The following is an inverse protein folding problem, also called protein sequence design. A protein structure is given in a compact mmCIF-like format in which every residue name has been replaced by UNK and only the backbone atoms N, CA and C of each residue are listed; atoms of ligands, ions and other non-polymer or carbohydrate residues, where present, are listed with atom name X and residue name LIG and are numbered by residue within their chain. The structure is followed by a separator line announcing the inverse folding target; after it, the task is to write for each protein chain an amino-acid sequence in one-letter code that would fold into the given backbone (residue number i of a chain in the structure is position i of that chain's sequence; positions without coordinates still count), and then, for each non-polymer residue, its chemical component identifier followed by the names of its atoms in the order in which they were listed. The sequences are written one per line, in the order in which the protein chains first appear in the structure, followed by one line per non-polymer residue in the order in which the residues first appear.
data_IF_566457153746
#
_entry.id   IF_566457153746
#
_cell.length_a   1.000
_cell.length_b   1.000
_cell.length_c   1.000
_cell.angle_alpha   90.00
_cell.angle_beta   90.00
_cell.angle_gamma   90.00
#
_symmetry.space_group_name_H-M   'P 1'
#
loop_
_entity.id
_entity.type
_entity.pdbx_description
1 polymer ?
#
# COMPACT_ATOMS: atom_id res chain seq x y z
N UNK A 1 4.89 -3.07 -12.67
CA UNK A 1 3.45 -2.59 -13.06
C UNK A 1 3.42 -1.35 -12.19
N UNK A 2 3.28 -0.64 -13.44
CA UNK A 2 2.97 0.91 -12.64
C UNK A 2 1.20 1.68 -12.50
N UNK A 3 1.70 1.75 -11.26
CA UNK A 3 0.18 2.66 -11.01
C UNK A 3 -0.17 3.90 -10.96
N UNK A 4 1.00 4.75 -11.82
CA UNK A 4 1.01 5.88 -11.92
C UNK A 4 0.18 7.09 -10.86
N UNK A 5 1.00 7.08 -9.96
CA UNK A 5 0.55 8.24 -9.05
C UNK A 5 1.85 8.74 -8.50
N UNK A 6 1.48 10.11 -8.38
CA UNK A 6 2.25 11.26 -7.85
C UNK A 6 1.95 11.83 -6.83
N UNK A 7 3.70 12.61 -6.10
CA UNK A 7 3.25 13.38 -5.18
C UNK A 7 1.99 14.38 -5.28
N UNK A 8 2.32 15.18 -6.23
CA UNK A 8 1.32 16.81 -5.96
C UNK A 8 -0.32 16.30 -6.48
N UNK A 9 -0.31 15.57 -7.44
CA UNK A 9 -1.59 14.86 -8.69
C UNK A 9 -2.28 13.69 -8.29
N UNK A 10 -1.65 12.98 -7.13
CA UNK A 10 -2.14 11.68 -7.41
C UNK A 10 -2.14 11.00 -8.65
N UNK A 11 -3.31 10.47 -9.10
CA UNK A 11 -3.52 10.01 -10.27
C UNK A 11 -2.97 10.81 -11.25
N UNK A 12 -2.55 12.34 -11.24
CA UNK A 12 -2.38 13.02 -12.52
C UNK A 12 -0.43 13.76 -12.36
N UNK A 13 0.25 13.18 -13.75
CA UNK A 13 1.36 13.64 -13.77
C UNK A 13 1.35 15.16 -13.79
N UNK A 14 2.51 15.55 -12.63
CA UNK A 14 2.61 17.24 -12.70
C UNK A 14 2.78 18.05 -14.07
N UNK A 15 3.41 17.15 -15.01
CA UNK A 15 3.72 17.74 -16.17
C UNK A 15 3.99 16.84 -17.15
N UNK A 16 3.75 16.92 -18.32
CA UNK A 16 4.19 16.18 -19.49
C UNK A 16 5.28 15.47 -19.87
N UNK A 17 6.34 16.18 -19.17
CA UNK A 17 7.94 15.83 -19.05
C UNK A 17 7.93 14.84 -17.90
N UNK A 18 7.14 14.80 -16.65
CA UNK A 18 7.22 13.95 -15.79
C UNK A 18 6.42 12.54 -16.33
N UNK A 19 5.47 12.41 -17.38
CA UNK A 19 5.05 11.27 -17.80
C UNK A 19 6.09 10.89 -18.91
N UNK A 20 6.82 11.40 -19.43
CA UNK A 20 8.07 10.71 -20.55
C UNK A 20 8.89 10.50 -19.10
N UNK A 21 9.55 10.92 -18.07
CA UNK A 21 9.89 10.35 -17.52
C UNK A 21 10.08 8.96 -16.72
N UNK A 22 8.75 9.30 -16.20
CA UNK A 22 8.53 7.85 -15.75
C UNK A 22 8.56 6.51 -16.94
N UNK A 23 8.39 6.80 -17.91
CA UNK A 23 8.56 5.95 -18.93
C UNK A 23 10.00 5.40 -19.11
N UNK A 24 10.73 6.84 -18.99
CA UNK A 24 12.38 6.56 -20.08
C UNK A 24 13.11 5.82 -18.56
N UNK A 25 12.70 6.15 -16.87
CA UNK A 25 12.86 5.39 -15.83
C UNK A 25 12.93 4.40 -15.85
N UNK A 26 11.51 3.78 -16.32
CA UNK A 26 11.21 2.10 -16.46
C UNK A 26 12.39 1.50 -17.13
N UNK A 27 12.35 2.29 -18.51
CA UNK A 27 13.77 1.94 -19.72
C UNK A 27 14.60 1.62 -19.23
N UNK A 28 15.30 2.74 -18.51
CA UNK A 28 16.70 2.76 -18.08
C UNK A 28 17.02 1.58 -16.37
N UNK A 29 15.60 1.30 -15.89
CA UNK A 29 15.82 0.25 -15.14
C UNK A 29 15.42 -0.96 -15.86
N UNK A 30 15.99 -1.34 -17.40
CA UNK A 30 15.87 -2.37 -17.80
C UNK A 30 14.70 -2.87 -18.44
N UNK A 31 13.25 -2.82 -18.16
CA UNK A 31 12.69 -2.89 -18.53
C UNK A 31 11.80 -2.52 -19.94
N UNK A 32 11.43 -3.46 -20.86
CA UNK A 32 10.55 -3.39 -21.97
C UNK A 32 9.07 -3.36 -22.02
N UNK A 33 8.71 -3.41 -21.02
CA UNK A 33 7.43 -3.43 -20.90
C UNK A 33 6.97 -3.39 -19.32
N UNK A 34 5.94 -2.17 -20.06
CA UNK A 34 4.66 -1.39 -18.55
C UNK A 34 3.52 -1.92 -18.28
N UNK A 35 3.09 -3.10 -17.23
CA UNK A 35 2.12 -2.92 -16.83
C UNK A 35 0.85 -1.89 -16.21
N UNK A 36 0.38 -0.95 -17.05
CA UNK A 36 -0.84 0.22 -16.45
C UNK A 36 -1.83 -0.29 -15.77
N UNK A 37 -1.76 -0.25 -14.12
CA UNK A 37 -2.47 -1.10 -13.29
C UNK A 37 -3.84 -0.49 -12.94
N UNK A 38 -5.32 -0.86 -13.43
CA UNK A 38 -6.03 -0.34 -13.22
C UNK A 38 -6.46 1.02 -13.60
N UNK A 39 -5.56 1.67 -14.71
CA UNK A 39 -5.97 3.09 -14.65
C UNK A 39 -5.89 2.94 -16.53
N UNK A 40 -6.29 4.23 -16.78
CA UNK A 40 -6.00 4.71 -18.07
C UNK A 40 -5.33 5.84 -18.41
N UNK A 41 -4.18 6.18 -18.86
CA UNK A 41 -3.60 7.58 -18.36
C UNK A 41 -3.68 8.52 -20.12
N UNK A 42 -3.56 9.76 -19.65
CA UNK A 42 -3.84 10.47 -20.90
C UNK A 42 -3.53 10.17 -22.22
N UNK A 43 -3.22 10.58 -23.36
CA UNK A 43 -2.37 10.31 -24.83
C UNK A 43 -1.34 10.64 -24.65
N UNK A 44 -0.73 10.98 -24.17
CA UNK A 44 0.44 11.94 -24.26
C UNK A 44 1.40 10.97 -23.39
N UNK A 45 1.24 9.71 -23.07
CA UNK A 45 1.74 8.46 -22.40
C UNK A 45 2.09 8.00 -23.53
N UNK A 46 1.09 7.28 -23.84
CA UNK A 46 1.08 6.44 -24.74
C UNK A 46 1.75 6.91 -25.86
N UNK A 47 1.55 8.28 -26.11
CA UNK A 47 2.54 8.83 -27.04
C UNK A 47 4.07 8.46 -26.71
N UNK A 48 4.86 8.41 -25.46
CA UNK A 48 6.06 8.29 -25.11
C UNK A 48 6.45 6.59 -25.30
N UNK A 49 5.33 6.48 -24.46
CA UNK A 49 5.46 4.37 -25.25
C UNK A 49 5.58 3.95 -26.41
N UNK A 50 5.11 4.52 -27.17
CA UNK A 50 4.88 4.00 -28.73
C UNK A 50 6.25 4.80 -29.05
N UNK A 51 6.88 5.95 -29.08
CA UNK A 51 8.24 6.79 -29.11
C UNK A 51 9.40 6.17 -28.44
N UNK A 52 9.62 5.49 -27.31
CA UNK A 52 10.27 4.75 -27.28
C UNK A 52 10.48 3.27 -27.35
N UNK A 53 9.40 3.00 -27.72
CA UNK A 53 9.57 1.42 -28.24
C UNK A 53 9.26 0.77 -26.48
N UNK A 54 8.32 1.38 -26.00
CA UNK A 54 8.00 0.37 -24.34
C UNK A 54 6.92 -0.24 -24.64
N UNK A 55 6.65 -1.25 -24.53
CA UNK A 55 5.48 -2.39 -24.70
C UNK A 55 4.65 -1.88 -23.52
N UNK A 56 3.47 -1.84 -24.07
CA UNK A 56 2.19 -1.86 -22.11
C UNK A 56 1.48 -2.80 -22.42
N UNK A 57 1.12 -3.17 -21.12
CA UNK A 57 -0.10 -4.15 -20.80
C UNK A 57 -1.15 -3.05 -20.17
N UNK A 58 -2.14 -3.26 -21.15
CA UNK A 58 -3.36 -1.86 -20.53
C UNK A 58 -4.13 -2.70 -19.76
N UNK A 59 -4.09 -2.71 -18.32
CA UNK A 59 -5.56 -3.02 -17.53
C UNK A 59 -6.72 -1.89 -17.48
N UNK A 60 -8.19 -2.77 -17.70
CA UNK A 60 -9.15 -2.07 -17.59
C UNK A 60 -9.06 -1.70 -16.41
N UNK A 61 -10.18 -0.55 -15.92
CA UNK A 61 -10.59 0.00 -15.16
C UNK A 61 -11.23 -0.94 -14.23
N UNK A 62 -11.01 -1.66 -13.09
CA UNK A 62 -11.63 -3.07 -12.55
C UNK A 62 -13.17 -2.63 -11.75
N UNK A 63 -14.14 -2.80 -11.49
CA UNK A 63 -15.32 -2.95 -10.38
C UNK A 63 -14.80 -2.57 -9.18
N UNK A 64 -15.23 -1.83 -7.93
CA UNK A 64 -15.41 -2.26 -6.57
C UNK A 64 -15.30 -3.76 -6.45
N UNK A 65 -14.93 -4.83 -5.38
CA UNK A 65 -15.02 -5.76 -5.14
C UNK A 65 -16.37 -6.65 -5.29
N UNK A 66 -17.15 -5.45 -3.85
CA UNK A 66 -18.01 -5.60 -3.51
C UNK A 66 -19.05 -5.29 -4.45
N UNK A 67 -18.85 -5.42 -5.71
CA UNK A 67 -19.78 -4.90 -7.07
C UNK A 67 -21.63 -4.63 -6.96
N UNK A 68 -21.24 -3.54 -6.58
CA UNK A 68 -22.77 -2.95 -5.84
C UNK A 68 -23.56 -2.66 -7.49
N UNK A 69 -24.71 -2.46 -7.07
CA UNK A 69 -25.52 -2.39 -8.67
C UNK A 69 -25.03 -1.21 -9.53
N UNK A 70 -24.99 -1.43 -11.08
CA UNK A 70 -24.80 -0.30 -11.92
C UNK A 70 -23.18 -0.68 -11.88
N UNK A 71 -22.68 -1.46 -11.21
CA UNK A 71 -20.98 -1.77 -11.55
C UNK A 71 -20.38 -2.42 -12.99
N UNK A 72 -21.44 -3.13 -13.45
CA UNK A 72 -21.28 -4.38 -14.15
C UNK A 72 -21.49 -3.56 -15.62
N UNK A 73 -22.56 -2.73 -15.70
CA UNK A 73 -22.98 -1.56 -16.70
C UNK A 73 -21.66 -0.66 -17.06
N UNK A 74 -21.36 -0.39 -15.74
CA UNK A 74 -20.12 0.91 -16.06
C UNK A 74 -18.67 0.43 -16.53
N UNK A 75 -18.10 -0.75 -15.69
CA UNK A 75 -17.18 -1.38 -16.54
C UNK A 75 -17.30 -2.29 -17.41
N UNK A 76 -18.05 -2.66 -18.33
CA UNK A 76 -18.90 -2.65 -19.44
C UNK A 76 -17.99 -1.83 -20.91
N UNK A 77 -19.58 -0.84 -20.29
CA UNK A 77 -18.94 0.79 -20.79
C UNK A 77 -17.90 0.94 -21.04
N UNK A 78 -16.89 1.41 -19.86
CA UNK A 78 -15.76 1.90 -20.36
C UNK A 78 -14.77 1.37 -20.72
N UNK A 79 -14.67 -0.52 -20.52
CA UNK A 79 -13.58 -1.17 -20.92
C UNK A 79 -13.98 -1.21 -22.80
N UNK A 80 -14.84 -0.66 -23.31
CA UNK A 80 -15.88 -0.71 -24.61
C UNK A 80 -14.75 0.31 -25.52
N UNK A 81 -14.87 1.58 -24.21
CA UNK A 81 -14.59 2.88 -24.39
C UNK A 81 -12.89 2.97 -24.68
N UNK A 82 -12.59 1.93 -23.29
CA UNK A 82 -10.93 2.20 -23.26
C UNK A 82 -10.58 1.07 -25.03
N UNK A 83 -11.01 0.46 -25.21
CA UNK A 83 -10.49 -0.43 -26.52
C UNK A 83 -10.71 0.75 -27.48
N UNK A 84 -11.69 1.07 -27.33
CA UNK A 84 -12.12 2.51 -28.74
C UNK A 84 -10.60 3.53 -28.46
N UNK A 85 -11.22 3.94 -27.52
CA UNK A 85 -9.99 4.77 -27.38
C UNK A 85 -8.30 4.47 -27.62
N UNK A 86 -7.87 3.29 -27.66
CA UNK A 86 -6.65 2.95 -27.28
C UNK A 86 -6.28 2.30 -28.31
N UNK A 87 -7.32 1.51 -29.57
CA UNK A 87 -6.66 0.79 -30.51
C UNK A 87 -5.56 1.04 -31.25
N UNK A 88 -5.73 2.38 -31.38
CA UNK A 88 -4.10 3.31 -32.50
C UNK A 88 -2.96 3.11 -31.61
N UNK A 89 -2.78 2.37 -30.83
CA UNK A 89 -1.31 2.74 -30.17
C UNK A 89 -0.61 1.23 -30.13
N UNK A 90 0.18 1.33 -30.86
CA UNK A 90 1.30 -0.05 -31.08
C UNK A 90 2.05 -1.12 -29.82
N UNK A 91 2.21 0.32 -29.00
CA UNK A 91 2.88 -0.22 -27.49
C UNK A 91 2.07 -1.00 -26.78
N UNK A 92 0.42 -1.00 -26.77
CA UNK A 92 -0.28 -2.33 -26.07
C UNK A 92 0.06 -3.03 -27.09
N UNK A 93 0.13 -4.51 -26.44
CA UNK A 93 0.71 -5.69 -26.84
C UNK A 93 -0.52 -5.90 -25.70
N UNK A 94 -1.24 -5.87 -24.78
CA UNK A 94 -1.63 -6.92 -24.00
C UNK A 94 -3.16 -6.02 -23.89
N UNK A 95 -4.29 -6.60 -23.45
CA UNK A 95 -5.06 -6.07 -22.60
C UNK A 95 -5.24 -6.93 -21.48
N UNK A 96 -5.29 -6.54 -20.39
CA UNK A 96 -5.61 -7.07 -18.93
C UNK A 96 -7.03 -6.45 -18.18
N UNK A 97 -7.71 -8.02 -18.01
CA UNK A 97 -9.23 -7.82 -18.18
C UNK A 97 -9.30 -7.29 -16.78
N UNK A 98 -8.99 -8.28 -15.66
CA UNK A 98 -9.54 -8.75 -14.14
C UNK A 98 -7.72 -8.59 -13.59
N UNK A 99 -7.80 -8.03 -12.87
CA UNK A 99 -6.72 -8.48 -11.68
C UNK A 99 -6.90 -8.51 -10.56
N UNK A 100 -6.52 -10.01 -9.76
CA UNK A 100 -6.27 -10.64 -8.31
C UNK A 100 -8.03 -10.79 -8.20
N UNK A 101 -8.76 -11.29 -9.03
CA UNK A 101 -10.72 -11.23 -8.79
C UNK A 101 -10.95 -9.83 -8.32
N UNK A 102 -10.80 -8.47 -8.78
CA UNK A 102 -10.98 -7.59 -8.15
C UNK A 102 -12.37 -7.47 -8.93
N UNK A 103 -13.65 -7.53 -8.46
CA UNK A 103 -15.34 -7.30 -8.56
C UNK A 103 -15.30 -8.03 -10.06
N UNK A 104 -14.63 -9.80 -10.13
CA UNK A 104 -14.61 -10.00 -11.68
C UNK A 104 -16.24 -10.82 -11.44
N UNK A 105 -16.48 -10.96 -12.54
CA UNK A 105 -17.95 -11.45 -12.54
C UNK A 105 -17.74 -12.09 -14.29
N UNK A 106 -18.36 -13.16 -14.45
CA UNK A 106 -18.93 -13.88 -16.08
C UNK A 106 -17.75 -13.28 -16.97
N UNK A 107 -15.89 -13.92 -16.54
CA UNK A 107 -14.79 -14.13 -16.77
C UNK A 107 -15.08 -14.59 -17.93
N UNK A 108 -15.67 -15.71 -17.91
CA UNK A 108 -15.30 -16.57 -19.92
C UNK A 108 -15.92 -15.52 -21.36
N UNK A 109 -17.17 -14.93 -20.49
CA UNK A 109 -17.74 -14.85 -21.65
C UNK A 109 -17.21 -13.01 -22.01
N UNK A 110 -16.59 -12.17 -21.25
CA UNK A 110 -16.19 -10.91 -20.80
C UNK A 110 -14.58 -11.63 -21.71
N UNK A 111 -14.24 -12.23 -21.29
CA UNK A 111 -12.52 -12.56 -21.67
C UNK A 111 -12.66 -12.69 -23.59
N UNK A 112 -13.91 -13.60 -23.59
CA UNK A 112 -14.08 -14.01 -25.46
C UNK A 112 -14.32 -12.83 -26.24
N UNK A 113 -15.31 -12.05 -25.14
CA UNK A 113 -15.92 -10.82 -26.29
C UNK A 113 -14.33 -9.66 -26.39
N UNK A 114 -13.36 -9.30 -25.37
CA UNK A 114 -12.64 -8.61 -25.62
C UNK A 114 -11.76 -8.86 -26.69
N UNK A 115 -11.32 -10.38 -26.84
CA UNK A 115 -10.74 -11.10 -27.87
C UNK A 115 -11.23 -10.79 -29.30
N UNK A 116 -12.67 -10.44 -29.46
CA UNK A 116 -13.62 -10.57 -30.52
C UNK A 116 -13.47 -9.45 -30.69
N UNK A 117 -13.26 -8.16 -29.87
CA UNK A 117 -13.34 -6.87 -30.06
C UNK A 117 -12.24 -5.90 -30.65
N UNK A 118 -11.10 -6.57 -30.33
CA UNK A 118 -9.68 -6.40 -30.46
C UNK A 118 -9.02 -7.54 -30.91
N UNK A 119 -8.90 -8.29 -31.80
CA UNK A 119 -8.38 -9.70 -32.13
C UNK A 119 -6.64 -9.39 -32.74
N UNK A 120 -6.29 -7.93 -32.45
CA UNK A 120 -4.58 -8.03 -33.00
C UNK A 120 -3.70 -8.20 -31.78
N UNK A 121 -4.34 -7.98 -30.42
CA UNK A 121 -3.90 -8.03 -28.99
C UNK A 121 -4.09 -9.43 -28.37
N UNK A 122 -3.26 -9.43 -27.27
CA UNK A 122 -3.09 -10.36 -26.75
C UNK A 122 -4.23 -10.27 -25.52
N UNK A 123 -5.15 -10.80 -24.86
CA UNK A 123 -5.62 -10.85 -23.99
C UNK A 123 -5.24 -11.92 -22.20
N UNK A 124 -5.06 -10.90 -21.73
CA UNK A 124 -4.62 -11.45 -20.55
C UNK A 124 -6.15 -11.41 -19.06
N UNK A 125 -6.63 -12.35 -19.37
CA UNK A 125 -8.40 -12.45 -18.51
C UNK A 125 -8.46 -12.31 -17.24
N UNK A 126 -7.45 -12.86 -16.36
CA UNK A 126 -7.35 -13.38 -15.33
C UNK A 126 -6.21 -12.78 -14.59
N UNK A 127 -5.56 -11.59 -14.34
CA UNK A 127 -3.64 -11.14 -13.63
C UNK A 127 -3.87 -12.08 -12.28
N UNK A 128 -3.21 -12.73 -11.96
CA UNK A 128 -3.19 -12.78 -11.19
C UNK A 128 -4.36 -13.80 -9.92
N UNK A 129 -5.17 -14.39 -10.52
CA UNK A 129 -6.41 -14.95 -10.07
C UNK A 129 -5.95 -16.58 -9.51
N UNK A 130 -4.09 -16.91 -9.73
CA UNK A 130 -3.87 -17.35 -8.52
C UNK A 130 -3.04 -16.45 -7.89
N UNK A 131 -2.88 -16.28 -6.71
CA UNK A 131 -2.38 -15.51 -5.87
C UNK A 131 -1.38 -16.06 -4.77
N UNK A 132 -0.46 -15.76 -4.51
CA UNK A 132 0.69 -16.46 -3.57
C UNK A 132 1.30 -15.84 -2.71
N UNK A 133 1.04 -15.89 -1.53
CA UNK A 133 1.80 -14.70 -0.50
C UNK A 133 2.25 -15.41 0.51
N UNK A 134 3.97 -15.70 0.51
CA UNK A 134 4.64 -16.56 0.99
C UNK A 134 4.58 -18.09 1.06
N UNK A 135 4.59 -18.29 -0.40
CA UNK A 135 4.46 -19.49 -0.72
C UNK A 135 2.75 -19.98 -0.86
N UNK A 136 2.10 -19.26 -0.14
CA UNK A 136 0.74 -20.13 0.38
C UNK A 136 -0.61 -19.12 -0.92
N UNK A 137 -1.23 -20.31 -1.45
CA UNK A 137 -1.87 -19.73 -2.23
C UNK A 137 -3.21 -18.85 -1.13
N UNK A 138 -3.62 -18.13 -1.50
CA UNK A 138 -4.55 -17.20 -0.61
C UNK A 138 -6.30 -17.95 -1.25
N UNK A 139 -6.45 -18.17 -2.51
CA UNK A 139 -8.06 -18.53 -2.75
C UNK A 139 -7.48 -19.29 -3.74
N UNK A 140 -8.31 -20.45 -3.85
CA UNK A 140 -7.97 -21.61 -4.85
C UNK A 140 -9.43 -20.91 -5.87
N UNK A 141 -9.26 -21.42 -7.22
CA UNK A 141 -9.93 -21.10 -8.25
C UNK A 141 -10.38 -22.25 -9.30
N UNK A 142 -11.46 -22.09 -10.17
CA UNK A 142 -11.63 -23.14 -10.64
C UNK A 142 -11.81 -22.61 -11.99
N UNK A 143 -10.98 -23.37 -12.52
CA UNK A 143 -10.75 -22.45 -14.42
C UNK A 143 -9.93 -20.87 -14.53
N UNK A 144 -9.37 -21.02 -13.75
CA UNK A 144 -8.48 -19.78 -13.72
C UNK A 144 -8.18 -18.83 -14.75
N UNK A 145 -8.16 -19.48 -15.92
CA UNK A 145 -7.56 -19.23 -17.26
C UNK A 145 -8.62 -19.13 -18.47
N UNK A 146 -9.77 -19.71 -18.03
CA UNK A 146 -10.88 -19.82 -19.35
C UNK A 146 -10.79 -18.29 -20.19
N UNK A 147 -10.79 -19.03 -21.03
CA UNK A 147 -10.80 -18.35 -22.62
C UNK A 147 -9.73 -17.31 -22.71
N UNK A 148 -8.81 -16.85 -21.78
CA UNK A 148 -7.49 -16.12 -21.56
C UNK A 148 -6.42 -16.37 -22.76
N UNK A 149 -5.16 -15.61 -23.41
CA UNK A 149 -4.41 -16.03 -24.04
C UNK A 149 -3.11 -16.65 -23.40
N UNK A 150 -3.19 -16.12 -21.84
CA UNK A 150 -1.98 -16.47 -21.50
C UNK A 150 -1.95 -17.25 -19.63
N UNK A 151 -1.58 -17.42 -19.27
CA UNK A 151 -1.70 -18.32 -17.42
C UNK A 151 -0.80 -17.03 -17.28
N UNK A 152 -1.84 -16.56 -15.84
CA UNK A 152 -0.69 -15.75 -14.98
C UNK A 152 -0.98 -15.97 -13.77
N UNK A 153 0.32 -15.93 -12.61
CA UNK A 153 0.65 -16.02 -11.12
C UNK A 153 1.06 -15.13 -10.81
N UNK A 154 0.40 -14.41 -9.52
CA UNK A 154 0.88 -13.64 -8.71
C UNK A 154 1.30 -13.91 -7.49
N UNK A 155 2.84 -13.79 -7.25
CA UNK A 155 3.48 -14.19 -6.25
C UNK A 155 4.43 -13.33 -5.42
N UNK A 156 4.03 -13.34 -4.08
CA UNK A 156 5.26 -12.07 -2.96
C UNK A 156 5.67 -12.87 -2.23
N UNK A 157 6.87 -12.20 -1.48
CA UNK A 157 7.94 -11.69 -2.18
C UNK A 157 8.42 -12.30 -3.73
N UNK A 158 8.56 -13.66 -3.49
CA UNK A 158 9.59 -14.35 -4.41
C UNK A 158 8.82 -15.07 -6.35
N UNK A 159 9.22 -14.97 -7.16
CA UNK A 159 8.29 -14.90 -8.25
C UNK A 159 8.15 -16.25 -8.39
N UNK A 160 7.26 -16.84 -9.07
CA UNK A 160 6.82 -18.22 -9.31
C UNK A 160 6.21 -18.09 -10.48
N UNK A 161 6.53 -19.45 -11.45
CA UNK A 161 6.16 -19.75 -12.66
C UNK A 161 4.69 -19.93 -12.73
N UNK A 162 4.04 -19.83 -13.63
CA UNK A 162 1.95 -20.11 -13.46
C UNK A 162 2.23 -21.60 -14.22
N UNK A 163 0.71 -21.68 -14.21
CA UNK A 163 0.43 -23.12 -14.77
C UNK A 163 0.61 -23.13 -16.43
N UNK A 164 1.73 -24.18 -16.72
CA UNK A 164 1.80 -24.80 -18.25
C UNK A 164 0.77 -25.21 -18.54
N UNK A 165 -0.06 -24.22 -19.79
CA UNK A 165 -1.42 -25.24 -20.35
C UNK A 165 -0.99 -24.77 -21.84
N UNK A 166 -2.13 -25.92 -22.75
CA UNK A 166 -1.56 -25.79 -23.63
C UNK A 166 -1.98 -24.44 -24.80
N UNK A 167 -1.24 -23.87 -25.55
CA UNK A 167 -2.04 -22.18 -26.47
C UNK A 167 -1.91 -21.52 -25.61
N UNK A 168 -1.19 -21.27 -24.70
CA UNK A 168 -1.25 -20.16 -23.47
C UNK A 168 -0.12 -19.86 -22.83
N UNK A 169 0.67 -18.74 -23.42
CA UNK A 169 1.68 -18.09 -23.06
C UNK A 169 2.00 -18.58 -21.10
N UNK A 170 3.01 -18.42 -20.44
CA UNK A 170 3.48 -18.67 -18.98
C UNK A 170 3.72 -17.34 -18.57
N UNK A 171 3.00 -16.80 -17.62
CA UNK A 171 3.76 -15.56 -17.71
C UNK A 171 4.06 -15.21 -16.12
N UNK A 172 4.29 -14.60 -15.42
CA UNK A 172 4.73 -13.69 -13.74
C UNK A 172 3.63 -12.26 -13.84
N UNK A 173 2.61 -12.46 -13.71
CA UNK A 173 1.99 -10.88 -13.30
C UNK A 173 2.09 -10.00 -12.94
N UNK A 174 2.68 -10.49 -11.36
CA UNK A 174 3.25 -9.76 -10.34
C UNK A 174 4.19 -10.56 -9.60
N UNK A 175 4.82 -9.57 -9.27
CA UNK A 175 6.47 -10.46 -7.94
C UNK A 175 7.11 -9.27 -7.50
N UNK A 176 7.55 -9.33 -6.34
CA UNK A 176 8.16 -8.42 -5.55
C UNK A 176 7.78 -7.77 -4.69
N UNK A 177 7.66 -6.99 -4.40
CA UNK A 177 7.21 -6.21 -3.34
C UNK A 177 7.70 -6.27 -2.19
N UNK A 178 9.29 -5.65 -2.02
CA UNK A 178 10.48 -5.58 -0.97
C UNK A 178 10.62 -4.09 -0.79
N UNK A 179 9.74 -3.58 0.10
CA UNK A 179 9.84 -2.62 1.42
C UNK A 179 10.76 -2.29 1.16
N UNK A 180 11.40 -0.67 0.67
CA UNK A 180 12.81 -0.45 1.21
C UNK A 180 12.50 0.96 1.54
N UNK A 181 12.84 1.36 2.60
CA UNK A 181 12.73 3.08 3.08
C UNK A 181 13.87 3.75 2.80
N UNK A 182 13.46 4.76 2.15
CA UNK A 182 14.37 6.45 1.84
C UNK A 182 14.42 7.43 2.56
N UNK A 183 14.79 7.78 3.84
CA UNK A 183 14.25 8.57 4.17
C UNK A 183 14.17 10.21 3.54
N UNK A 184 12.69 10.85 4.01
CA UNK A 184 12.60 11.71 3.28
C UNK A 184 12.00 11.72 2.26
N UNK A 185 11.81 10.76 1.65
CA UNK A 185 11.29 10.52 -0.15
C UNK A 185 9.90 9.56 -0.03
N UNK A 186 9.48 9.53 1.26
CA UNK A 186 8.39 9.04 1.61
C UNK A 186 7.12 10.24 1.50
N UNK A 187 5.08 9.22 0.72
CA UNK A 187 4.71 10.27 1.04
C UNK A 187 4.19 10.03 2.18
N UNK A 188 3.98 9.09 3.26
CA UNK A 188 3.48 9.16 4.32
C UNK A 188 5.22 8.38 5.50
N UNK A 189 6.07 9.20 6.39
CA UNK A 189 7.40 9.08 7.46
C UNK A 189 6.50 7.82 7.96
N UNK A 190 5.19 8.05 8.25
CA UNK A 190 4.84 6.73 9.86
C UNK A 190 4.51 5.72 9.19
N UNK A 191 4.46 5.12 7.47
CA UNK A 191 4.27 4.03 7.26
C UNK A 191 5.31 3.50 6.65
N UNK A 192 5.09 2.03 6.24
CA UNK A 192 6.80 1.30 6.12
C UNK A 192 5.53 0.17 5.60
N UNK A 193 5.09 0.06 4.31
CA UNK A 193 4.43 -1.26 3.88
C UNK A 193 5.29 -1.81 2.71
N UNK A 194 5.76 -3.48 2.70
CA UNK A 194 5.97 -4.15 1.46
C UNK A 194 5.65 -5.25 2.29
N UNK A 195 5.77 -6.61 1.21
CA UNK A 195 5.57 -7.77 1.35
C UNK A 195 6.04 -8.17 2.37
N UNK A 196 7.56 -7.77 2.35
CA UNK A 196 8.88 -7.77 2.89
C UNK A 196 9.90 -6.56 3.21
N UNK A 197 10.52 -6.34 4.18
CA UNK A 197 10.92 -5.03 5.02
C UNK A 197 12.57 -5.56 4.25
N UNK A 198 13.35 -4.72 3.67
CA UNK A 198 14.88 -4.47 3.68
C UNK A 198 15.42 -3.45 3.04
N UNK A 199 16.80 -3.26 4.17
CA UNK A 199 17.48 -2.23 4.12
C UNK A 199 17.76 -1.43 2.68
N UNK A 200 18.50 -0.54 2.23
CA UNK A 200 18.56 -0.25 0.88
C UNK A 200 20.20 -0.81 0.63
N UNK A 201 20.83 -1.17 1.37
CA UNK A 201 22.09 -2.43 0.97
C UNK A 201 21.36 -3.95 0.71
N UNK A 202 20.60 -4.47 1.22
CA UNK A 202 20.33 -6.00 0.89
C UNK A 202 19.43 -5.86 -0.42
N UNK A 203 18.96 -4.82 -0.99
CA UNK A 203 17.71 -4.84 -1.85
C UNK A 203 18.70 -5.54 -2.85
N UNK A 204 19.67 -5.16 -3.33
CA UNK A 204 20.12 -4.90 -5.10
C UNK A 204 20.38 -6.92 -4.62
N UNK A 205 20.77 -7.58 -3.66
CA UNK A 205 20.80 -9.00 -3.98
C UNK A 205 19.88 -10.04 -4.07
N UNK A 206 18.43 -9.77 -3.32
CA UNK A 206 17.31 -9.86 -3.07
C UNK A 206 16.58 -10.17 -4.63
N UNK A 207 16.71 -8.84 -5.14
CA UNK A 207 16.51 -8.54 -6.68
C UNK A 207 17.30 -9.25 -7.66
N UNK A 208 18.83 -9.80 -7.70
CA UNK A 208 19.04 -10.12 -7.96
C UNK A 208 18.64 -11.78 -8.32
N UNK A 209 18.52 -12.22 -7.03
CA UNK A 209 18.06 -13.38 -6.95
C UNK A 209 16.82 -13.38 -7.67
N UNK A 210 15.96 -13.05 -7.46
CA UNK A 210 14.58 -13.16 -7.60
C UNK A 210 14.64 -13.22 -9.40
N UNK A 211 15.51 -12.23 -9.91
CA UNK A 211 15.68 -12.28 -11.70
C UNK A 211 16.61 -13.13 -11.78
N UNK A 212 17.10 -14.52 -11.15
CA UNK A 212 18.12 -15.02 -11.17
C UNK A 212 16.85 -16.42 -11.49
N UNK A 213 16.20 -16.41 -10.49
CA UNK A 213 14.89 -17.55 -10.77
C UNK A 213 13.69 -17.06 -12.33
N UNK A 214 13.61 -15.79 -12.20
CA UNK A 214 12.85 -15.89 -13.55
C UNK A 214 13.63 -16.68 -14.66
N UNK A 215 14.86 -16.35 -14.26
CA UNK A 215 16.19 -17.14 -15.92
C UNK A 215 15.88 -18.46 -15.70
N UNK A 216 15.50 -19.12 -14.89
CA UNK A 216 15.36 -20.34 -15.09
C UNK A 216 13.85 -20.59 -15.60
N UNK A 217 12.56 -19.95 -14.78
CA UNK A 217 11.53 -20.42 -15.21
C UNK A 217 11.16 -19.89 -16.92
N UNK A 218 12.31 -18.83 -17.31
CA UNK A 218 12.41 -18.85 -18.46
C UNK A 218 12.87 -19.62 -19.20
N UNK A 219 13.36 -20.63 -19.12
CA UNK A 219 14.30 -21.84 -19.42
C UNK A 219 13.03 -23.36 -19.24
N UNK A 220 11.81 -23.00 -18.59
CA UNK A 220 10.53 -23.89 -18.10
C UNK A 220 10.03 -23.42 -19.41
N UNK A 221 9.49 -22.36 -19.80
CA UNK A 221 8.54 -21.74 -21.00
C UNK A 221 8.08 -20.67 -20.46
N UNK A 222 8.82 -19.88 -19.29
CA UNK A 222 8.12 -18.68 -19.08
C UNK A 222 8.25 -17.55 -20.40
N UNK A 223 7.59 -16.66 -20.74
CA UNK A 223 7.39 -15.82 -21.56
C UNK A 223 7.25 -14.48 -20.93
N UNK A 224 6.82 -14.18 -19.87
CA UNK A 224 7.03 -12.47 -19.50
C UNK A 224 6.97 -12.37 -17.98
N UNK A 225 7.81 -11.47 -17.24
CA UNK A 225 7.20 -11.46 -15.78
C UNK A 225 7.42 -9.43 -15.64
N UNK A 226 6.63 -9.68 -14.69
CA UNK A 226 5.67 -7.68 -14.14
C UNK A 226 6.43 -7.80 -12.79
N UNK A 227 7.38 -6.68 -12.73
CA UNK A 227 7.90 -6.80 -11.45
C UNK A 227 6.78 -5.21 -10.66
N UNK A 228 6.62 -5.82 -9.06
CA UNK A 228 5.74 -4.84 -8.05
C UNK A 228 6.82 -4.24 -7.61
N UNK A 229 7.12 -2.85 -7.50
CA UNK A 229 6.43 -1.69 -8.43
C UNK A 229 7.76 -1.19 -9.17
N UNK A 230 8.02 -0.38 -10.53
CA UNK A 230 9.45 0.51 -10.57
C UNK A 230 9.45 1.90 -9.72
N UNK A 231 8.35 2.78 -9.10
CA UNK A 231 7.85 3.65 -8.21
C UNK A 231 7.09 3.37 -7.02
N UNK A 232 7.61 3.95 -6.24
CA UNK A 232 6.75 3.72 -5.05
C UNK A 232 5.77 4.55 -4.85
N UNK A 233 4.21 4.23 -4.14
CA UNK A 233 3.21 4.69 -4.07
C UNK A 233 2.51 4.98 -2.89
N UNK A 234 2.41 5.76 -2.57
CA UNK A 234 1.81 6.49 -1.26
C UNK A 234 2.37 5.90 0.20
N UNK A 235 1.94 5.10 0.79
CA UNK A 235 2.31 4.03 1.63
C UNK A 235 2.94 2.99 1.55
N UNK A 236 3.39 2.41 0.13
CA UNK A 236 3.89 1.52 -0.46
C UNK A 236 5.63 1.52 -0.76
N UNK A 237 6.15 1.71 -0.22
CA UNK A 237 7.75 1.44 -0.53
C UNK A 237 8.18 0.63 -1.06
N UNK A 238 7.85 -0.15 -2.07
CA UNK A 238 8.48 -1.38 -2.82
C UNK A 238 8.35 -1.48 -4.27
N UNK A 239 8.14 0.04 -4.14
CA UNK A 239 9.43 0.45 -5.52
C UNK A 239 10.90 0.50 -5.79
N UNK A 240 11.22 0.72 -6.83
CA UNK A 240 12.78 0.66 -7.40
C UNK A 240 13.22 1.88 -7.43
N UNK A 241 12.10 3.07 -7.56
CA UNK A 241 12.68 4.44 -7.05
C UNK A 241 11.75 5.07 -5.95
N UNK A 242 12.12 5.79 -5.47
CA UNK A 242 11.62 6.80 -4.78
C UNK A 242 9.79 7.12 -4.90
N UNK A 243 8.79 7.95 -3.96
CA UNK A 243 7.61 8.42 -4.58
C UNK A 243 7.87 9.75 -5.59
N UNK A 244 8.23 10.29 -5.08
CA UNK A 244 9.14 12.05 -5.81
C UNK A 244 10.21 12.08 -6.98
N UNK A 245 10.56 10.46 -7.24
CA UNK A 245 11.77 9.87 -8.64
C UNK A 245 12.99 10.47 -8.27
N UNK A 246 13.32 10.94 -7.09
CA UNK A 246 14.32 11.68 -6.85
C UNK A 246 15.48 10.95 -6.63
N UNK A 247 14.94 9.75 -5.96
CA UNK A 247 16.11 8.48 -5.44
C UNK A 247 16.23 7.17 -6.11
N UNK A 248 17.00 6.61 -6.76
CA UNK A 248 17.09 4.96 -7.74
C UNK A 248 17.08 4.20 -6.09
N UNK A 249 16.70 3.20 -5.97
CA UNK A 249 17.02 2.31 -4.40
C UNK A 249 18.38 1.35 -5.42
N UNK A 250 18.35 1.01 -6.79
CA UNK A 250 19.42 0.42 -7.01
C UNK A 250 19.71 1.27 -8.41
N UNK A 251 21.16 1.62 -8.76
CA UNK A 251 21.60 2.13 -9.69
C UNK A 251 20.93 1.70 -11.31
N UNK A 252 20.60 2.71 -12.28
CA UNK A 252 20.04 2.19 -13.44
C UNK A 252 21.34 1.19 -14.57
N UNK A 253 22.44 1.52 -14.25
CA UNK A 253 23.14 0.69 -14.75
C UNK A 253 23.57 -0.89 -14.35
N UNK A 254 23.07 -0.73 -13.31
CA UNK A 254 23.39 -1.79 -11.89
C UNK A 254 22.35 -3.06 -12.79
N UNK A 255 20.65 -2.11 -12.45
CA UNK A 255 19.84 -3.08 -12.78
C UNK A 255 19.45 -3.23 -14.26
N UNK A 256 20.14 -3.01 -15.39
CA UNK A 256 20.22 -3.30 -16.69
C UNK A 256 21.34 -4.64 -16.53
N UNK A 257 22.52 -4.24 -15.71
CA UNK A 257 23.09 -5.55 -15.80
C UNK A 257 22.39 -6.90 -15.19
N UNK A 258 21.60 -6.40 -14.30
CA UNK A 258 20.07 -7.64 -13.60
C UNK A 258 19.75 -8.13 -14.72
N UNK A 259 19.30 -7.31 -15.84
CA UNK A 259 17.96 -7.62 -16.46
C UNK A 259 18.93 -7.86 -18.22
N UNK A 260 20.07 -7.83 -18.37
CA UNK A 260 20.54 -8.26 -19.54
C UNK A 260 20.66 -9.84 -19.95
N UNK A 261 20.32 -10.64 -18.88
CA UNK A 261 20.15 -11.86 -19.18
C UNK A 261 18.87 -12.14 -19.77
N UNK A 262 17.57 -11.77 -19.36
CA UNK A 262 16.69 -11.60 -19.76
C UNK A 262 16.38 -10.65 -20.97
N UNK A 263 16.62 -9.84 -21.02
CA UNK A 263 16.49 -8.63 -22.18
C UNK A 263 17.70 -7.93 -22.33
N UNK A 264 18.67 -9.00 -23.86
CA UNK A 264 19.65 -8.87 -24.00
C UNK A 264 19.87 -7.54 -24.67
N UNK A 265 18.87 -6.84 -24.71
CA UNK A 265 18.39 -5.03 -25.86
C UNK A 265 19.48 -4.00 -24.74
N UNK A 266 19.35 -4.33 -23.69
CA UNK A 266 19.35 -3.25 -22.28
C UNK A 266 20.36 -2.63 -22.96
N UNK A 267 21.71 -3.27 -22.90
CA UNK A 267 23.14 -2.12 -23.54
C UNK A 267 23.27 -1.76 -25.13
N UNK A 268 22.45 -2.08 -25.64
CA UNK A 268 22.54 -1.94 -27.12
C UNK A 268 22.68 -0.33 -27.48
N UNK A 269 23.07 0.33 -28.35
CA UNK A 269 23.32 1.58 -28.70
C UNK A 269 22.00 2.38 -28.52
N UNK A 270 20.96 1.31 -28.87
CA UNK A 270 19.58 1.66 -29.73
C UNK A 270 19.12 2.34 -28.01
N UNK A 271 19.50 1.04 -27.50
CA UNK A 271 18.51 1.34 -25.83
C UNK A 271 18.95 2.57 -25.34
N UNK A 272 20.23 2.86 -25.15
CA UNK A 272 20.67 3.90 -24.68
C UNK A 272 20.92 4.95 -24.84
N UNK A 273 20.83 5.38 -26.12
CA UNK A 273 20.34 6.65 -27.15
C UNK A 273 19.17 6.77 -26.55
N UNK A 274 17.85 5.86 -26.63
CA UNK A 274 16.48 6.33 -26.32
C UNK A 274 16.13 6.73 -24.91
N UNK A 275 17.20 6.54 -23.79
CA UNK A 275 17.17 6.76 -22.53
C UNK A 275 17.47 8.58 -22.29
N UNK A 276 18.16 8.98 -23.35
CA UNK A 276 18.26 10.43 -23.24
C UNK A 276 19.06 10.93 -21.85
N UNK A 277 18.36 12.04 -21.27
CA UNK A 277 18.74 12.47 -20.09
C UNK A 277 18.22 11.94 -18.22
N UNK A 278 17.83 10.34 -18.64
CA UNK A 278 17.35 10.37 -17.35
C UNK A 278 18.25 9.95 -16.39
N UNK A 279 18.06 10.57 -15.34
CA UNK A 279 18.72 10.78 -13.89
C UNK A 279 17.79 10.81 -12.47
N UNK A 280 18.71 10.17 -11.60
CA UNK A 280 18.54 9.98 -10.20
C UNK A 280 19.09 9.80 -9.33
N UNK A 281 19.28 10.39 -8.14
CA UNK A 281 20.04 9.97 -7.05
C UNK A 281 20.41 8.50 -6.66
N UNK A 282 21.27 8.07 -6.77
CA UNK A 282 21.37 6.89 -6.25
C UNK A 282 21.09 6.84 -4.78
N UNK A 283 20.39 5.44 -4.24
CA UNK A 283 20.25 5.58 -2.75
C UNK A 283 21.26 5.13 -1.66
N UNK A 284 21.86 5.72 -1.16
CA UNK A 284 22.01 5.75 0.53
C UNK A 284 22.63 4.69 0.78
N UNK A 285 23.77 3.86 0.48
CA UNK A 285 23.60 2.17 0.84
C UNK A 285 24.14 2.42 2.83
N UNK A 286 24.59 3.48 3.37
CA UNK A 286 25.24 3.46 4.47
C UNK A 286 24.39 2.84 5.59
N UNK A 287 24.72 2.22 6.07
CA UNK A 287 23.98 1.34 7.38
C UNK A 287 23.24 2.50 8.39
N UNK A 288 21.80 2.37 8.04
CA UNK A 288 21.14 2.99 9.06
C UNK A 288 21.47 3.60 10.16
N UNK A 289 21.92 2.70 11.02
CA UNK A 289 22.36 2.62 12.46
C UNK A 289 23.94 3.79 12.62
N UNK A 290 24.39 3.63 11.38
CA UNK A 290 25.98 4.79 11.01
C UNK A 290 24.98 6.47 11.05
N UNK A 291 24.36 6.00 10.18
CA UNK A 291 23.78 7.05 9.72
C UNK A 291 23.40 8.26 11.15
N UNK A 292 22.16 6.93 11.94
CA UNK A 292 21.72 7.45 12.81
C UNK A 292 22.81 7.84 14.46
N UNK A 293 23.94 7.34 14.70
CA UNK A 293 24.55 7.51 15.18
C UNK A 293 25.61 8.95 15.17
N UNK A 294 25.54 9.14 13.47
CA UNK A 294 25.69 11.00 13.43
C UNK A 294 25.11 11.78 13.51
N UNK A 295 24.22 11.43 13.53
CA UNK A 295 22.88 12.78 13.68
C UNK A 295 22.37 12.31 15.44
N UNK A 296 22.34 11.81 16.39
CA UNK A 296 22.69 11.46 17.37
C UNK A 296 24.08 12.41 17.66
N UNK A 297 24.96 11.64 17.37
CA UNK A 297 26.23 13.07 17.74
C UNK A 297 26.15 14.33 17.32
N UNK A 298 25.19 15.10 16.32
CA UNK A 298 25.08 16.22 16.31
C UNK A 298 23.76 16.60 17.02
N UNK A 299 23.08 15.72 17.80
CA UNK A 299 22.14 15.87 18.68
C UNK A 299 22.55 16.03 20.18
N UNK A 300 23.98 15.46 20.73
CA UNK A 300 24.83 15.40 21.61
C UNK A 300 25.35 17.02 21.62
N UNK A 301 25.95 17.15 20.42
CA UNK A 301 26.36 18.82 19.85
C UNK A 301 25.93 20.33 19.85
N UNK A 302 24.20 19.53 20.47
CA UNK A 302 23.26 20.86 21.01
C UNK A 302 22.16 21.03 19.75
N UNK A 303 22.02 20.28 18.47
CA UNK A 303 21.11 20.58 17.44
C UNK A 303 19.68 20.34 17.85
N UNK A 304 18.96 20.86 17.96
CA UNK A 304 17.48 21.13 18.59
C UNK A 304 16.51 21.43 17.31
N UNK A 305 17.22 21.42 16.11
CA UNK A 305 15.26 22.10 15.23
C UNK A 305 14.71 21.28 15.39
N UNK A 306 13.44 22.01 14.82
CA UNK A 306 12.25 21.03 14.67
C UNK A 306 12.09 19.71 13.20
N UNK A 307 12.97 20.11 12.37
CA UNK A 307 12.80 19.16 11.18
C UNK A 307 14.04 18.11 11.62
N UNK A 308 15.12 18.19 12.01
CA UNK A 308 16.24 17.27 12.65
C UNK A 308 15.80 16.61 13.84
N UNK A 309 14.72 17.29 14.87
CA UNK A 309 14.44 16.35 15.87
C UNK A 309 13.27 15.24 15.73
N UNK A 310 12.17 15.65 14.48
CA UNK A 310 11.69 15.14 13.93
C UNK A 310 12.56 13.66 13.13
N UNK A 311 13.41 14.27 12.05
CA UNK A 311 14.25 13.51 11.99
C UNK A 311 14.88 12.04 12.53
N UNK A 312 15.47 12.61 13.54
CA UNK A 312 16.15 11.73 14.70
C UNK A 312 15.13 10.82 15.15
N UNK A 313 14.20 11.56 15.39
CA UNK A 313 12.40 10.37 16.10
C UNK A 313 12.39 9.28 15.30
N UNK A 314 12.53 9.43 13.54
CA UNK A 314 11.77 8.63 12.73
C UNK A 314 13.44 7.44 12.72
N UNK A 315 15.24 8.36 12.70
CA UNK A 315 15.72 6.93 12.59
C UNK A 315 16.29 6.73 13.74
N UNK A 316 15.93 7.19 14.87
CA UNK A 316 15.80 6.03 16.37
C UNK A 316 14.69 5.07 16.25
N UNK A 317 13.54 5.19 15.41
CA UNK A 317 12.70 4.05 15.39
C UNK A 317 12.86 2.91 14.58
N UNK A 318 14.17 3.33 13.25
CA UNK A 318 14.48 2.67 12.23
C UNK A 318 15.59 1.87 12.82
N UNK A 319 16.14 2.51 13.59
CA UNK A 319 17.20 1.42 14.31
C UNK A 319 17.05 0.75 15.92
N UNK A 320 16.31 1.20 16.00
CA UNK A 320 15.33 -0.24 17.28
C UNK A 320 15.38 0.51 18.24
N UNK A 321 16.38 1.83 18.47
CA UNK A 321 16.36 2.51 19.66
C UNK A 321 14.82 2.95 20.02
N UNK A 322 14.00 2.55 21.43
CA UNK A 322 12.94 3.31 21.73
C UNK A 322 12.76 3.77 22.10
N UNK A 323 13.94 3.86 23.02
CA UNK A 323 14.00 5.06 24.27
C UNK A 323 14.73 6.36 23.40
N UNK A 324 15.42 6.46 22.44
CA UNK A 324 15.70 7.60 21.67
C UNK A 324 14.65 8.01 21.11
N UNK A 325 13.86 7.42 20.29
CA UNK A 325 12.54 7.58 19.26
C UNK A 325 11.67 8.35 20.53
N UNK A 326 11.34 7.59 21.50
CA UNK A 326 10.61 8.52 22.38
C UNK A 326 11.03 9.69 22.77
N UNK A 327 12.34 9.74 23.15
CA UNK A 327 13.08 11.24 23.90
C UNK A 327 12.91 12.46 22.66
N UNK A 328 13.46 12.04 21.64
CA UNK A 328 13.70 12.78 20.23
C UNK A 328 11.94 13.15 20.03
N UNK A 329 11.00 12.36 20.24
CA UNK A 329 9.61 12.67 19.40
C UNK A 329 9.15 13.36 20.30
N UNK A 330 8.86 13.64 21.67
CA UNK A 330 8.76 13.98 23.21
C UNK A 330 9.72 15.75 23.23
N UNK A 331 10.79 15.63 22.47
CA UNK A 331 11.45 17.13 22.42
C UNK A 331 11.06 17.84 20.85
N UNK A 332 10.89 16.89 19.97
CA UNK A 332 9.72 17.69 18.75
C UNK A 332 8.72 18.35 19.25
N UNK A 333 7.76 17.34 20.07
CA UNK A 333 6.25 17.97 20.09
C UNK A 333 6.17 18.82 21.02
N UNK A 334 7.28 19.20 22.26
CA UNK A 334 7.56 20.26 22.70
C UNK A 334 8.41 21.52 21.87
N UNK A 335 8.53 21.60 20.73
CA UNK A 335 8.94 22.77 19.84
C UNK A 335 7.99 22.73 19.14
N UNK A 336 6.82 22.41 18.95
CA UNK A 336 5.49 23.23 18.18
C UNK A 336 4.94 23.53 18.67
N UNK A 337 4.17 24.39 18.10
CA UNK A 337 3.19 25.95 18.21
C UNK A 337 2.28 25.93 17.81
N UNK A 338 0.81 25.97 17.81
CA UNK A 338 -0.16 26.10 17.43
C UNK A 338 -0.47 27.29 16.39
N UNK A 339 -1.08 27.46 15.24
CA UNK A 339 -1.65 26.29 14.71
C UNK A 339 -0.59 24.86 13.63
N UNK A 340 -1.06 24.50 14.47
CA UNK A 340 -0.41 22.69 13.61
C UNK A 340 -0.57 22.56 12.27
N UNK A 341 0.71 22.12 11.40
CA UNK A 341 0.19 21.99 10.13
C UNK A 341 -0.33 20.26 10.26
N UNK A 342 -0.76 20.02 8.92
CA UNK A 342 -1.21 18.10 8.65
C UNK A 342 0.03 17.47 9.45
N UNK A 343 1.11 17.67 8.69
CA UNK A 343 2.03 16.31 9.21
C UNK A 343 2.17 16.30 10.70
N UNK A 344 2.66 17.96 11.38
CA UNK A 344 2.43 17.99 12.44
C UNK A 344 1.72 17.18 13.52
N UNK A 345 0.26 17.23 13.29
CA UNK A 345 -0.99 16.59 13.91
C UNK A 345 -0.55 14.69 13.81
N UNK A 346 -0.27 14.40 12.09
CA UNK A 346 0.06 13.16 12.08
C UNK A 346 1.30 12.43 12.92
N UNK A 347 1.86 13.30 12.74
CA UNK A 347 3.21 13.13 13.15
C UNK A 347 3.18 12.61 15.25
N UNK A 348 2.02 13.71 15.71
CA UNK A 348 2.06 14.05 16.88
C UNK A 348 0.65 12.24 17.45
N UNK A 349 0.07 12.29 16.12
CA UNK A 349 -1.18 11.24 16.31
C UNK A 349 -0.23 9.73 16.52
N UNK A 350 0.83 9.87 15.28
CA UNK A 350 1.81 8.72 15.41
C UNK A 350 2.19 8.55 16.52
N UNK A 351 2.78 9.20 17.59
CA UNK A 351 3.73 9.19 18.66
C UNK A 351 2.74 9.24 20.18
N UNK A 352 1.27 9.65 20.40
CA UNK A 352 0.71 9.39 21.30
C UNK A 352 0.78 8.15 21.60
N UNK A 353 0.55 7.57 22.70
CA UNK A 353 0.24 5.94 23.01
C UNK A 353 -0.33 6.13 24.43
N UNK A 354 -0.12 6.77 25.15
CA UNK A 354 -0.54 7.20 26.73
C UNK A 354 -1.38 8.41 26.95
N UNK A 355 -2.28 8.43 27.86
CA UNK A 355 -2.99 9.71 28.08
C UNK A 355 -2.26 10.99 28.57
N UNK A 356 -0.95 10.50 29.14
CA UNK A 356 -0.03 10.97 29.62
C UNK A 356 1.02 11.80 28.65
N UNK A 357 0.77 11.28 27.34
CA UNK A 357 1.34 12.09 26.17
C UNK A 357 0.80 13.41 25.64
N UNK A 358 1.87 14.31 25.77
CA UNK A 358 1.38 15.87 25.28
C UNK A 358 0.74 15.92 24.06
N UNK A 359 0.56 14.92 23.12
CA UNK A 359 -0.76 14.73 21.80
C UNK A 359 -1.50 14.67 22.26
N UNK A 360 -1.88 13.45 23.35
CA UNK A 360 -2.95 13.46 23.88
C UNK A 360 -4.17 14.51 23.82
N UNK A 361 -3.50 15.62 24.80
CA UNK A 361 -4.62 16.61 24.58
C UNK A 361 -4.66 17.62 23.46
N UNK A 362 -4.22 17.56 22.41
CA UNK A 362 -4.12 17.80 21.05
C UNK A 362 -5.71 16.96 20.27
N UNK A 363 -5.23 15.72 20.60
CA UNK A 363 -6.04 14.58 19.79
C UNK A 363 -7.34 14.58 20.91
N UNK A 364 -7.61 15.11 22.01
CA UNK A 364 -8.78 15.31 22.47
C UNK A 364 -9.70 16.50 21.71
N UNK A 365 -8.71 17.84 21.63
CA UNK A 365 -9.55 18.98 21.31
C UNK A 365 -10.09 18.75 19.85
N UNK A 366 -9.50 17.67 19.03
CA UNK A 366 -9.77 17.29 17.45
C UNK A 366 -10.68 16.10 17.60
N UNK A 367 -10.83 15.54 18.71
CA UNK A 367 -12.02 14.37 18.95
C UNK A 367 -13.26 15.01 18.95
N UNK A 368 -13.82 16.44 19.67
CA UNK A 368 -15.08 16.77 18.68
C UNK A 368 -15.06 17.08 17.91
N UNK A 369 -14.68 16.79 16.64
CA UNK A 369 -15.17 17.09 15.52
C UNK A 369 -14.54 16.57 14.20
N UNK A 370 -13.37 15.82 14.65
CA UNK A 370 -13.03 14.88 13.91
C UNK A 370 -13.06 13.33 14.47
N UNK A 371 -13.65 12.24 13.70
CA UNK A 371 -14.05 10.77 14.28
C UNK A 371 -12.76 9.71 14.05
N UNK A 372 -11.59 9.99 12.91
CA UNK A 372 -10.68 9.18 13.51
C UNK A 372 -9.82 9.95 14.46
N UNK A 373 -9.63 11.07 15.21
CA UNK A 373 -8.83 11.58 16.06
C UNK A 373 -9.96 10.94 17.16
N UNK A 374 -11.55 10.93 17.52
CA UNK A 374 -11.31 10.90 18.27
C UNK A 374 -11.79 8.98 18.46
N UNK A 375 -11.67 8.06 17.84
CA UNK A 375 -11.60 6.59 17.63
C UNK A 375 -9.92 6.27 18.27
N UNK A 376 -9.48 7.20 17.50
CA UNK A 376 -7.71 7.10 17.98
C UNK A 376 -7.61 7.21 19.81
N UNK A 377 -8.15 8.30 20.22
CA UNK A 377 -8.30 8.62 21.43
C UNK A 377 -9.08 7.69 22.45
N UNK A 378 -10.17 6.99 21.81
CA UNK A 378 -10.71 6.03 22.04
C UNK A 378 -9.74 4.62 23.01
N UNK A 379 -9.22 4.75 21.79
CA UNK A 379 -7.83 2.93 21.08
C UNK A 379 -7.16 3.51 22.74
N UNK A 380 -6.73 5.17 22.79
CA UNK A 380 -5.66 5.47 23.83
C UNK A 380 -6.23 4.95 24.99
N UNK A 381 -7.20 5.54 25.42
CA UNK A 381 -7.90 5.43 26.95
C UNK A 381 -8.35 3.98 27.39
N UNK A 382 -8.51 3.39 25.92
CA UNK A 382 -9.09 1.60 26.78
C UNK A 382 -7.49 0.92 26.97
N UNK A 383 -6.37 1.32 26.32
CA UNK A 383 -5.07 0.83 26.24
C UNK A 383 -4.21 1.18 27.68
N UNK A 384 -4.09 2.43 28.09
CA UNK A 384 -3.57 2.98 29.20
C UNK A 384 -4.46 2.67 30.40
N UNK A 385 -5.94 3.23 30.37
CA UNK A 385 -6.62 3.40 31.29
C UNK A 385 -7.69 2.27 32.02
N UNK A 386 -8.24 1.87 30.62
CA UNK A 386 -9.18 0.36 31.07
C UNK A 386 -8.69 -0.64 31.28
N UNK A 387 -7.82 -1.46 30.42
CA UNK A 387 -7.14 -2.45 30.01
C UNK A 387 -6.60 -2.75 31.60
N UNK A 388 -6.51 -1.57 32.15
CA UNK A 388 -5.40 -2.27 33.53
C UNK A 388 -6.68 -2.90 34.35
N UNK A 389 -7.76 -2.02 34.54
CA UNK A 389 -9.18 -2.97 35.07
C UNK A 389 -9.45 -4.47 34.68
N UNK A 390 -9.75 -4.36 33.25
CA UNK A 390 -10.06 -5.87 32.36
C UNK A 390 -8.68 -6.75 32.20
N UNK A 391 -8.12 -7.15 32.72
CA UNK A 391 -6.71 -7.75 32.39
C UNK A 391 -7.07 -9.05 31.77
N UNK A 392 -8.25 -9.46 31.99
CA UNK A 392 -9.04 -11.10 31.47
C UNK A 392 -10.33 -11.40 30.99
N UNK A 393 -10.81 -11.62 30.04
CA UNK A 393 -12.43 -11.68 29.78
C UNK A 393 -13.02 -12.24 30.84
N UNK A 394 -12.59 -12.66 31.98
CA UNK A 394 -13.41 -13.30 33.01
C UNK A 394 -12.80 -12.08 34.41
N UNK A 395 -12.35 -11.20 34.10
CA UNK A 395 -11.82 -10.33 35.36
C UNK A 395 -13.40 -9.74 35.79
N UNK A 396 -13.74 -9.59 37.32
CA UNK A 396 -14.81 -8.25 37.46
C UNK A 396 -14.19 -7.29 38.15
N UNK A 397 -14.03 -5.88 36.82
CA UNK A 397 -13.57 -5.05 37.21
C UNK A 397 -14.45 -3.58 38.28
N UNK A 398 -14.33 -3.00 38.98
CA UNK A 398 -15.05 -1.82 39.74
C UNK A 398 -15.36 -1.04 38.73
N UNK A 399 -16.19 -1.06 38.18
CA UNK A 399 -16.92 -0.37 36.99
C UNK A 399 -17.08 1.19 37.69
N UNK A 400 -17.10 1.76 38.89
CA UNK A 400 -17.29 2.70 38.93
C UNK A 400 -16.44 4.01 39.40
N UNK A 401 -14.78 3.19 39.80
CA UNK A 401 -13.23 3.48 39.63
C UNK A 401 -13.34 3.65 38.16
N UNK A 402 -13.27 2.27 37.04
CA UNK A 402 -13.34 2.69 36.01
C UNK A 402 -13.83 3.95 35.23
N UNK A 403 -14.72 4.38 35.65
CA UNK A 403 -15.59 5.62 34.95
C UNK A 403 -15.02 6.85 35.68
N UNK A 404 -14.79 6.96 37.08
CA UNK A 404 -13.84 7.37 37.43
C UNK A 404 -12.41 8.14 37.12
N UNK A 405 -11.60 7.18 36.30
CA UNK A 405 -10.28 6.98 36.05
C UNK A 405 -10.72 7.55 34.58
N UNK A 406 -11.76 7.22 33.80
CA UNK A 406 -11.93 7.58 32.44
C UNK A 406 -13.01 9.24 32.16
N UNK A 407 -13.40 9.53 32.99
CA UNK A 407 -13.91 11.29 33.38
C UNK A 407 -13.51 12.42 32.77
N UNK A 408 -12.16 12.56 32.80
CA UNK A 408 -10.90 13.36 32.56
C UNK A 408 -10.92 13.36 30.97
N UNK A 409 -11.26 12.34 30.08
CA UNK A 409 -10.99 11.78 28.99
C UNK A 409 -12.39 12.48 27.79
N UNK A 410 -13.47 12.81 28.47
CA UNK A 410 -14.82 13.43 27.87
C UNK A 410 -15.63 12.61 26.97
N UNK A 411 -15.97 12.97 25.87
CA UNK A 411 -16.20 12.50 24.83
C UNK A 411 -16.08 10.56 24.41
N UNK A 412 -14.72 10.91 24.32
CA UNK A 412 -13.94 10.00 23.60
C UNK A 412 -13.79 8.84 24.70
N UNK A 413 -13.42 9.51 26.05
CA UNK A 413 -13.47 8.39 27.24
C UNK A 413 -15.21 8.08 27.74
N UNK A 414 -15.87 8.41 27.04
CA UNK A 414 -17.23 7.83 27.42
C UNK A 414 -17.79 7.09 27.07
N UNK A 415 -17.71 7.34 25.56
CA UNK A 415 -17.66 6.20 24.75
C UNK A 415 -17.04 5.06 24.29
N UNK A 416 -15.71 4.70 24.69
CA UNK A 416 -15.09 3.69 25.02
C UNK A 416 -15.10 2.85 26.21
N UNK A 417 -15.74 3.47 27.35
CA UNK A 417 -16.11 2.67 28.53
C UNK A 417 -17.64 2.30 28.27
N UNK A 418 -18.55 3.05 27.73
CA UNK A 418 -19.43 2.33 27.49
C UNK A 418 -19.33 1.09 26.57
N UNK A 419 -18.71 1.14 25.53
CA UNK A 419 -18.22 -0.11 24.53
C UNK A 419 -17.51 -0.99 25.13
N UNK A 420 -16.25 -0.84 26.25
CA UNK A 420 -15.77 -1.52 27.11
C UNK A 420 -16.70 -2.17 28.11
N UNK A 421 -17.74 -1.59 28.54
CA UNK A 421 -18.42 -2.34 29.96
C UNK A 421 -20.00 -3.07 28.80
N UNK A 422 -20.17 -2.73 28.05
CA UNK A 422 -20.79 -3.61 26.78
C UNK A 422 -20.38 -4.92 26.50
N UNK A 423 -19.28 -4.63 25.92
CA UNK A 423 -18.45 -5.49 25.31
C UNK A 423 -17.77 -6.95 26.67
N UNK A 424 -17.60 -6.43 27.85
CA UNK A 424 -17.18 -7.13 28.82
C UNK A 424 -18.86 -8.13 29.18
N UNK A 425 -19.83 -7.70 30.05
CA UNK A 425 -21.17 -7.74 30.18
C UNK A 425 -21.94 -8.75 29.37
N UNK A 426 -21.53 -8.50 28.05
CA UNK A 426 -21.97 -9.81 27.14
C UNK A 426 -21.16 -10.77 27.09
N UNK A 427 -19.61 -10.92 27.17
CA UNK A 427 -18.93 -12.17 27.33
C UNK A 427 -18.80 -12.99 28.95
N UNK A 428 -19.34 -11.81 29.86
CA UNK A 428 -19.57 -12.62 31.05
C UNK A 428 -21.13 -13.22 31.14
N UNK A 429 -22.13 -12.70 29.87
CA UNK A 429 -23.68 -13.19 30.15
C UNK A 429 -24.66 -12.42 31.17
N UNK A 430 -23.88 -11.26 31.81
CA UNK A 430 -24.92 -10.62 32.54
C UNK A 430 -25.49 -9.85 32.30
N UNK A 431 -26.81 -10.13 31.95
CA UNK A 431 -27.94 -9.51 31.34
C UNK A 431 -28.39 -8.31 31.90
N UNK A 432 -28.18 -8.38 32.88
CA UNK A 432 -28.83 -7.12 34.05
C UNK A 432 -28.34 -5.74 33.63
N UNK A 433 -26.66 -6.39 33.46
CA UNK A 433 -25.94 -4.84 33.46
C UNK A 433 -25.93 -4.79 31.84
N UNK A 434 -25.73 -5.99 31.35
CA UNK A 434 -25.47 -5.80 29.81
C UNK A 434 -26.71 -4.97 29.38
N UNK A 435 -28.09 -4.96 29.07
CA UNK A 435 -29.03 -4.45 28.55
C UNK A 435 -29.30 -2.52 29.06
N UNK A 436 -29.01 -2.21 30.09
CA UNK A 436 -29.11 -0.79 30.26
C UNK A 436 -27.59 0.19 29.84
N UNK A 437 -26.28 -0.95 29.71
CA UNK A 437 -25.28 -0.53 29.15
C UNK A 437 -25.02 -0.78 27.65
N UNK A 438 -25.21 -1.50 27.15
CA UNK A 438 -25.92 -1.56 25.45
C UNK A 438 -26.83 -1.12 25.50
N UNK A 439 -27.80 -0.48 26.17
CA UNK A 439 -28.99 1.09 25.06
C UNK A 439 -28.31 2.39 25.08
N UNK A 440 -28.07 2.49 26.54
CA UNK A 440 -27.10 3.71 26.68
C UNK A 440 -26.06 4.17 25.28
N UNK A 441 -25.39 2.84 25.03
CA UNK A 441 -24.53 3.19 23.83
C UNK A 441 -24.53 3.17 22.34
N UNK A 442 -25.84 2.21 22.33
CA UNK A 442 -26.35 2.38 21.23
C UNK A 442 -26.78 3.46 20.94
N UNK A 443 -27.87 4.31 22.30
CA UNK A 443 -28.78 5.94 22.27
C UNK A 443 -27.81 6.54 22.15
N UNK A 444 -26.84 6.85 22.24
CA UNK A 444 -26.12 8.21 22.42
C UNK A 444 -24.60 7.75 21.30
N UNK A 445 -24.41 6.83 20.64
CA UNK A 445 -23.17 6.49 19.99
C UNK A 445 -22.99 5.70 18.87
N UNK A 446 -24.55 4.69 18.46
CA UNK A 446 -25.28 4.20 17.73
C UNK A 446 -24.77 4.48 15.96
N UNK A 447 -24.84 5.88 16.04
CA UNK A 447 -24.85 6.53 14.71
C UNK A 447 -23.40 6.08 14.02
N UNK A 448 -22.26 5.90 15.13
CA UNK A 448 -21.08 5.80 14.50
C UNK A 448 -20.17 4.42 14.61
N UNK A 449 -21.23 2.94 15.03
CA UNK A 449 -21.74 1.38 14.92
C UNK A 449 -21.43 1.23 13.74
N UNK A 450 -20.77 -0.16 13.10
CA UNK A 450 -21.21 -0.78 11.91
C UNK A 450 -22.50 -1.01 12.01
N UNK A 451 -23.23 -1.19 11.07
CA UNK A 451 -24.65 -2.01 11.08
C UNK A 451 -24.57 -3.46 11.68
N UNK A 452 -23.74 -4.17 11.28
CA UNK A 452 -23.45 -5.33 11.53
C UNK A 452 -23.39 -5.95 13.46
N UNK A 453 -22.88 -5.01 13.90
CA UNK A 453 -22.34 -5.02 14.95
C UNK A 453 -23.51 -4.34 16.10
N UNK A 454 -24.01 -3.17 15.43
CA UNK A 454 -25.18 -2.65 15.91
C UNK A 454 -26.54 -3.80 15.86
N UNK A 455 -26.48 -4.66 14.72
CA UNK A 455 -27.83 -5.70 14.88
C UNK A 455 -27.45 -6.69 16.13
N UNK A 456 -26.33 -6.90 15.91
CA UNK A 456 -25.73 -7.76 17.20
C UNK A 456 -26.07 -7.69 18.24
N UNK A 457 -25.99 -5.96 18.72
CA UNK A 457 -25.84 -5.65 19.93
C UNK A 457 -27.51 -5.66 20.33
N UNK A 458 -28.06 -5.00 19.20
CA UNK A 458 -29.53 -4.73 19.48
C UNK A 458 -29.92 -6.37 19.51
N UNK A 459 -29.68 -7.30 18.57
CA UNK A 459 -30.59 -8.28 18.95
C UNK A 459 -30.06 -9.59 19.98
N UNK A 460 -28.92 -9.02 20.96
CA UNK A 460 -28.69 -9.83 22.35
C UNK A 460 -29.66 -8.94 23.67
N UNK A 461 -30.29 -7.66 22.81
CA UNK A 461 -30.60 -6.87 23.96
C UNK A 461 -32.37 -7.88 24.13
N UNK A 462 -32.67 -8.11 22.70
CA UNK A 462 -33.79 -8.47 21.99
C UNK A 462 -34.49 -10.24 22.91
N UNK A 463 -33.30 -10.48 22.97
CA UNK A 463 -33.21 -12.12 23.22
C UNK A 463 -33.11 -12.48 24.33
N UNK A 464 -32.77 -11.58 25.26
CA UNK A 464 -32.35 -11.87 26.52
C UNK A 464 -32.76 -10.62 27.56
#
# INVERSE_FOLDING_TARGET
LDQGFWPEGLYTAPTDRALAFDIKASKAMGFNTIRKHIKVEPARWYYYADKIGMLVWQDMVNPNQRLPEGSKEAFEKGARETLAQLHNYPSITTWVLFNEAWGQYDQENLTKWMKTADPSRIVNGHSGELLYVNEKLRAPRVNPYVGADMTDVHAYPDPMNSLKLSGKAQVVGEFGGIGVFIPNHQWDPGSQWGYVQEKPAGLKAKYTIMNQHLKLFEAEGMSGSIYTQPFDVESEQNGLMTYDREVIKIPFAELRKIHSQLNPDVNSSAWLTALGDVTAQNADLTEPGVLYTAELQRYLDGKRDAAFLKQLTMMAGQSGDKAGSARFGAEYMQSLKEPYSAEDLEFMDGMTKKVTDKGFAVLLKRAATDRAAHVKAMNIVFADVIAPFVPAADAKPNWAEVEAAVKPYGLPGEEMLLRAKTIHTINQQDWEQYKPTAKAYLEKYGANIPASEKEALQKAIDQH
#
